data_IF_546829650982
#
_entry.id   IF_546829650982
#
_cell.length_a   1.000
_cell.length_b   1.000
_cell.length_c   1.000
_cell.angle_alpha   90.00
_cell.angle_beta   90.00
_cell.angle_gamma   90.00
#
_symmetry.space_group_name_H-M   'P 1'
#
loop_
_entity.id
_entity.type
_entity.pdbx_description
1 polymer ?
#
# COMPACT_ATOMS: atom_id res chain seq x y z
N UNK A 1 -30.06 44.72 -17.62
CA UNK A 1 -29.50 43.45 -17.85
C UNK A 1 -30.42 42.61 -16.93
N UNK A 2 -31.03 41.62 -17.14
CA UNK A 2 -31.04 40.33 -16.46
C UNK A 2 -30.43 39.40 -15.96
N UNK A 3 -30.73 38.92 -14.43
CA UNK A 3 -29.43 38.34 -13.80
C UNK A 3 -29.75 36.75 -14.62
N UNK A 4 -28.34 36.43 -15.13
CA UNK A 4 -28.15 35.32 -15.92
C UNK A 4 -28.84 33.93 -15.21
N UNK A 5 -28.89 34.28 -13.78
CA UNK A 5 -29.14 32.97 -13.13
C UNK A 5 -30.78 33.70 -11.74
N UNK A 6 -31.46 32.27 -11.71
CA UNK A 6 -32.77 32.75 -10.54
C UNK A 6 -31.81 32.69 -9.42
N UNK A 7 -32.61 33.74 -8.14
CA UNK A 7 -31.73 34.17 -6.67
C UNK A 7 -31.72 32.89 -5.84
N UNK A 8 -32.67 31.92 -6.05
CA UNK A 8 -32.04 30.66 -5.43
C UNK A 8 -30.79 29.70 -6.21
N UNK A 9 -30.87 30.20 -7.37
CA UNK A 9 -29.32 29.50 -7.79
C UNK A 9 -28.50 30.40 -7.06
N UNK A 10 -28.33 31.37 -7.57
CA UNK A 10 -27.11 32.36 -6.88
C UNK A 10 -26.66 31.87 -4.82
N UNK A 11 -27.61 31.69 -4.76
CA UNK A 11 -27.63 30.84 -3.17
C UNK A 11 -26.78 29.99 -3.00
N UNK A 12 -27.54 28.67 -3.86
CA UNK A 12 -27.17 27.75 -3.79
C UNK A 12 -25.50 27.56 -4.37
N UNK A 13 -24.93 28.45 -5.33
CA UNK A 13 -23.66 29.04 -6.18
C UNK A 13 -22.99 29.41 -4.55
N UNK A 14 -23.32 30.33 -3.67
CA UNK A 14 -22.61 31.13 -3.37
C UNK A 14 -21.58 30.35 -2.31
N UNK A 15 -21.70 29.07 -1.79
CA UNK A 15 -21.07 27.88 -1.27
C UNK A 15 -20.55 27.19 -1.54
N UNK A 16 -20.17 27.20 -2.99
CA UNK A 16 -18.90 26.96 -4.05
C UNK A 16 -17.65 28.20 -4.50
N UNK A 17 -18.12 29.38 -4.09
CA UNK A 17 -17.12 30.21 -3.59
C UNK A 17 -16.18 30.56 -2.71
N UNK A 18 -14.96 30.63 -3.10
CA UNK A 18 -14.11 30.55 -2.03
C UNK A 18 -14.38 32.27 -1.15
N UNK A 19 -14.29 31.71 -0.02
CA UNK A 19 -13.87 32.88 1.05
C UNK A 19 -12.59 34.09 1.04
N UNK A 20 -11.68 32.86 1.09
CA UNK A 20 -10.26 33.26 1.03
C UNK A 20 -9.29 32.80 -0.34
N UNK A 21 -8.78 33.88 -0.67
CA UNK A 21 -7.88 33.09 -1.87
C UNK A 21 -6.58 33.53 -1.73
N UNK A 22 -5.49 32.83 -1.05
CA UNK A 22 -4.35 33.11 -1.17
C UNK A 22 -3.06 32.30 -2.55
N UNK A 23 -3.08 33.35 -3.33
CA UNK A 23 -2.52 33.32 -4.42
C UNK A 23 -0.57 32.93 -4.34
N UNK A 24 0.20 32.12 -4.80
CA UNK A 24 1.35 31.93 -5.23
C UNK A 24 2.29 31.32 -4.14
N UNK A 25 1.73 30.66 -3.18
CA UNK A 25 2.15 30.16 -1.98
C UNK A 25 3.56 28.26 -2.76
N UNK A 26 4.33 28.62 -1.74
CA UNK A 26 4.97 27.67 -2.10
C UNK A 26 5.08 26.10 -0.99
N UNK A 27 5.24 25.22 -1.85
CA UNK A 27 4.85 23.87 -0.79
C UNK A 27 6.22 23.20 -0.45
N UNK A 28 6.33 23.09 1.05
CA UNK A 28 7.26 22.25 1.76
C UNK A 28 7.99 20.78 0.90
N UNK A 29 7.13 20.49 0.80
CA UNK A 29 7.07 18.46 -0.06
C UNK A 29 6.90 18.64 -1.12
N UNK A 30 6.60 19.01 -1.80
CA UNK A 30 6.67 19.10 -3.57
C UNK A 30 7.34 20.26 -4.24
N UNK A 31 7.96 21.06 -3.68
CA UNK A 31 8.76 22.73 -4.02
C UNK A 31 7.63 23.17 -5.35
N UNK A 32 6.38 22.68 -5.62
CA UNK A 32 5.60 23.28 -6.12
C UNK A 32 4.92 24.74 -5.76
N UNK A 33 4.63 25.82 -6.78
CA UNK A 33 3.63 26.66 -6.39
C UNK A 33 2.16 26.43 -6.66
N UNK A 34 1.64 26.90 -5.53
CA UNK A 34 0.53 26.59 -5.45
C UNK A 34 -0.73 27.83 -5.01
N UNK A 35 -1.92 27.59 -5.48
CA UNK A 35 -2.61 28.76 -4.80
C UNK A 35 -4.02 27.91 -3.73
N UNK A 36 -4.18 28.55 -2.88
CA UNK A 36 -4.87 27.78 -1.76
C UNK A 36 -6.07 28.58 -1.80
N UNK A 37 -7.46 28.23 -1.77
CA UNK A 37 -8.87 28.25 -1.60
C UNK A 37 -9.72 27.78 -0.40
N UNK A 38 -10.13 28.61 0.35
CA UNK A 38 -10.82 28.28 1.55
C UNK A 38 -11.84 28.83 1.53
N UNK A 39 -13.22 27.63 1.60
CA UNK A 39 -14.09 27.92 1.60
C UNK A 39 -14.98 27.96 2.80
N UNK A 40 -16.67 28.48 2.50
CA UNK A 40 -17.08 28.69 3.75
C UNK A 40 -17.42 27.68 5.30
N UNK A 41 -17.33 26.09 4.49
CA UNK A 41 -17.81 24.72 5.17
C UNK A 41 -16.21 24.26 5.77
N UNK A 42 -15.34 25.45 5.90
CA UNK A 42 -13.83 24.97 6.36
C UNK A 42 -12.88 24.26 5.14
N UNK A 43 -13.62 23.66 4.62
CA UNK A 43 -12.60 23.11 3.20
C UNK A 43 -11.46 23.93 2.59
N UNK A 44 -10.30 23.22 1.96
CA UNK A 44 -9.32 24.19 1.57
C UNK A 44 -8.86 23.10 0.83
N UNK A 45 -8.67 24.33 -0.42
CA UNK A 45 -8.10 23.58 -1.51
C UNK A 45 -7.08 24.36 -2.01
N UNK A 46 -6.42 23.26 -2.54
CA UNK A 46 -4.59 23.92 -3.77
C UNK A 46 -4.35 23.30 -4.77
N UNK A 47 -4.57 24.24 -5.68
CA UNK A 47 -4.50 24.18 -6.99
C UNK A 47 -2.95 24.33 -7.05
N UNK A 48 -2.58 23.12 -8.01
CA UNK A 48 -1.06 23.11 -8.18
C UNK A 48 -0.36 22.55 -7.10
N UNK A 49 -1.07 22.60 -6.15
CA UNK A 49 -0.29 21.24 -5.16
C UNK A 49 -0.45 19.84 -5.54
N UNK A 50 0.86 18.78 -5.71
CA UNK A 50 0.35 17.47 -6.04
C UNK A 50 0.77 16.60 -5.00
N UNK A 51 1.20 16.90 -3.68
CA UNK A 51 0.83 15.99 -2.63
C UNK A 51 0.08 15.16 -1.91
N UNK A 52 -1.06 15.51 -2.39
CA UNK A 52 -1.96 14.51 -2.06
C UNK A 52 -2.38 13.54 -3.38
N UNK A 53 -1.91 13.84 -4.46
CA UNK A 53 -2.10 13.16 -5.83
C UNK A 53 -1.17 12.27 -5.52
N UNK A 54 0.61 12.75 -5.32
CA UNK A 54 1.52 11.50 -5.13
C UNK A 54 1.23 10.68 -4.16
N UNK A 55 0.48 10.86 -3.16
CA UNK A 55 0.62 10.46 -2.02
C UNK A 55 -0.33 8.86 -2.69
N UNK A 56 -1.85 9.48 -2.92
CA UNK A 56 -2.91 8.28 -3.26
C UNK A 56 -2.03 7.57 -4.83
N UNK A 57 -1.40 8.20 -5.42
CA UNK A 57 -0.74 7.30 -6.73
C UNK A 57 -0.13 6.11 -6.20
N UNK A 58 0.86 6.50 -5.09
CA UNK A 58 1.83 5.89 -4.38
C UNK A 58 1.09 4.72 -3.43
N UNK A 59 -0.16 5.20 -2.74
CA UNK A 59 -1.44 3.57 -2.10
C UNK A 59 -1.78 3.09 -3.44
N UNK A 60 -2.11 3.67 -4.41
CA UNK A 60 -2.93 2.87 -5.52
C UNK A 60 -1.89 1.81 -6.11
N UNK A 61 -0.57 2.34 -5.98
CA UNK A 61 0.53 1.55 -7.05
C UNK A 61 0.73 0.26 -6.02
N UNK A 62 0.28 0.41 -4.55
CA UNK A 62 0.98 -0.41 -3.48
C UNK A 62 -0.15 -1.75 -3.91
N UNK A 63 -1.24 -1.02 -3.72
CA UNK A 63 -2.41 -2.04 -3.94
C UNK A 63 -2.43 -2.94 -4.83
N UNK A 64 -2.23 -2.12 -6.08
CA UNK A 64 -1.66 -2.95 -7.81
C UNK A 64 -1.08 -4.31 -7.07
N UNK A 65 0.19 -3.73 -6.91
CA UNK A 65 1.09 -4.79 -6.70
C UNK A 65 0.65 -5.51 -5.56
N UNK A 66 0.24 -5.30 -4.51
CA UNK A 66 -0.47 -6.53 -3.84
C UNK A 66 -1.09 -7.54 -4.76
N UNK A 67 -2.26 -7.02 -5.35
CA UNK A 67 -3.31 -7.71 -6.06
C UNK A 67 -2.72 -8.31 -6.82
N UNK A 68 -1.23 -7.99 -7.91
CA UNK A 68 -0.76 -8.98 -8.75
C UNK A 68 -0.02 -9.98 -7.98
N UNK A 69 0.39 -9.79 -6.70
CA UNK A 69 1.08 -10.92 -6.53
C UNK A 69 -0.15 -12.42 -5.81
N UNK A 70 -1.08 -11.56 -5.36
CA UNK A 70 -2.53 -11.95 -5.05
C UNK A 70 -3.02 -13.66 -5.96
N UNK A 71 -2.90 -12.24 -6.61
CA UNK A 71 -3.43 -13.70 -8.44
C UNK A 71 -2.43 -14.48 -8.93
N UNK A 72 -1.24 -14.00 -8.78
CA UNK A 72 -0.32 -15.40 -9.64
C UNK A 72 -0.27 -16.54 -8.15
N UNK A 73 -0.22 -16.57 -6.58
CA UNK A 73 -0.57 -17.13 -5.82
C UNK A 73 -1.94 -18.01 -5.55
N UNK A 74 -2.99 -17.27 -5.83
CA UNK A 74 -4.49 -17.98 -5.93
C UNK A 74 -4.14 -18.66 -7.60
N UNK A 75 -3.28 -18.65 -8.65
CA UNK A 75 -3.69 -19.64 -9.76
C UNK A 75 -2.40 -20.37 -9.52
N UNK A 76 -2.04 -20.92 -8.38
CA UNK A 76 -1.00 -21.74 -7.78
C UNK A 76 -2.04 -22.42 -7.29
N UNK A 77 -1.11 -24.30 -7.99
CA UNK A 77 -2.40 -25.52 -7.35
C UNK A 77 -1.95 -25.79 -6.01
N UNK A 78 -1.74 -24.41 -5.45
CA UNK A 78 -1.03 -24.77 -3.65
C UNK A 78 -2.50 -24.83 -2.53
N UNK A 79 -2.50 -25.74 -1.74
CA UNK A 79 -3.57 -26.15 -0.89
C UNK A 79 -3.80 -24.63 0.18
N UNK A 80 -5.47 -24.20 -0.26
CA UNK A 80 -6.25 -23.60 0.41
C UNK A 80 -5.44 -23.01 2.01
N UNK A 81 -4.90 -24.33 2.72
CA UNK A 81 -4.47 -24.53 3.87
C UNK A 81 -3.40 -23.34 3.74
N UNK A 82 -2.29 -23.41 2.87
CA UNK A 82 -1.34 -22.65 3.08
C UNK A 82 -1.59 -21.15 2.46
N UNK A 83 -2.74 -20.18 2.12
CA UNK A 83 -2.74 -19.24 1.91
C UNK A 83 -2.53 -18.43 2.72
N UNK A 84 -3.03 -18.25 4.24
CA UNK A 84 -2.74 -18.03 5.41
C UNK A 84 -1.07 -17.95 6.01
N UNK A 85 -0.16 -19.14 5.31
CA UNK A 85 0.83 -19.18 6.08
C UNK A 85 2.03 -18.20 5.77
N UNK A 86 2.38 -17.46 6.76
CA UNK A 86 3.52 -16.84 7.12
C UNK A 86 4.07 -17.43 8.41
N UNK A 87 5.65 -16.76 8.02
CA UNK A 87 6.90 -17.15 9.08
C UNK A 87 6.28 -16.57 10.85
N UNK A 88 5.52 -15.78 10.77
CA UNK A 88 5.36 -15.59 12.58
C UNK A 88 4.05 -16.52 12.93
N UNK A 89 3.45 -16.62 11.88
CA UNK A 89 2.25 -17.86 12.10
C UNK A 89 2.28 -19.03 12.09
N UNK A 90 4.10 -19.90 11.83
CA UNK A 90 4.53 -20.81 12.14
C UNK A 90 4.71 -21.34 13.48
N UNK A 91 4.42 -22.08 13.71
CA UNK A 91 4.17 -22.58 15.47
C UNK A 91 5.13 -23.57 15.21
N UNK A 92 6.39 -23.46 15.65
CA UNK A 92 7.36 -24.89 15.73
C UNK A 92 7.16 -25.44 17.06
N UNK A 93 7.38 -26.63 16.99
CA UNK A 93 6.89 -28.05 17.97
C UNK A 93 8.28 -28.31 18.58
N UNK A 94 9.18 -28.20 18.08
CA UNK A 94 10.92 -28.74 18.67
C UNK A 94 11.95 -27.79 18.40
N UNK A 95 12.94 -28.00 18.97
CA UNK A 95 14.64 -27.14 18.64
C UNK A 95 14.41 -27.28 17.20
N UNK A 96 14.18 -28.06 16.41
CA UNK A 96 14.89 -28.06 14.98
C UNK A 96 14.29 -27.01 13.74
N UNK A 97 12.42 -27.34 14.80
CA UNK A 97 11.57 -26.50 13.31
C UNK A 97 12.14 -25.15 14.44
N UNK A 98 12.47 -24.92 15.48
CA UNK A 98 12.73 -23.20 15.66
C UNK A 98 13.99 -22.89 15.35
N UNK A 99 14.73 -23.80 14.92
CA UNK A 99 15.92 -23.12 14.15
C UNK A 99 15.38 -23.03 12.22
N UNK A 100 14.93 -23.98 12.04
CA UNK A 100 14.27 -24.02 10.57
C UNK A 100 13.36 -22.64 10.34
N UNK A 101 12.32 -22.06 11.26
CA UNK A 101 11.98 -21.21 11.34
C UNK A 101 12.53 -19.67 11.51
N UNK A 102 13.92 -19.88 12.15
CA UNK A 102 14.92 -18.70 12.13
C UNK A 102 15.44 -18.44 10.92
N UNK A 103 15.67 -19.65 10.22
CA UNK A 103 17.00 -19.78 9.00
C UNK A 103 15.62 -19.19 7.85
N UNK A 104 14.04 -19.79 7.86
CA UNK A 104 13.68 -18.81 7.37
C UNK A 104 13.49 -17.46 7.13
N UNK A 105 13.54 -16.93 8.42
CA UNK A 105 13.59 -14.96 8.69
C UNK A 105 15.22 -14.64 8.24
N UNK A 106 15.83 -15.19 8.54
CA UNK A 106 17.04 -14.98 8.02
C UNK A 106 17.15 -15.07 6.73
N UNK A 107 17.05 -15.97 5.83
CA UNK A 107 16.58 -15.90 4.34
C UNK A 107 15.64 -14.77 3.77
N UNK A 108 14.84 -14.38 4.17
CA UNK A 108 13.38 -13.53 3.83
C UNK A 108 14.70 -11.81 3.67
N UNK A 109 15.15 -12.00 5.19
CA UNK A 109 15.94 -10.66 5.06
C UNK A 109 17.23 -10.73 4.36
N UNK A 110 17.45 -11.81 4.21
CA UNK A 110 19.37 -11.60 3.40
C UNK A 110 18.69 -11.93 1.79
N UNK A 111 17.59 -11.96 1.37
CA UNK A 111 17.17 -12.19 0.12
C UNK A 111 18.02 -11.30 -0.83
N UNK A 112 18.33 -12.10 -2.16
CA UNK A 112 19.04 -10.86 -3.26
C UNK A 112 18.84 -11.46 -4.41
N UNK A 113 18.54 -10.93 -5.11
CA UNK A 113 18.57 -11.15 -6.45
C UNK A 113 19.62 -11.17 -7.47
N UNK A 114 20.75 -10.75 -6.64
CA UNK A 114 22.14 -10.34 -7.13
C UNK A 114 23.15 -11.09 -6.83
N UNK A 115 22.73 -11.71 -5.44
CA UNK A 115 23.77 -12.63 -5.01
C UNK A 115 22.50 -13.64 -4.88
N UNK A 116 22.33 -14.71 -5.32
CA UNK A 116 21.06 -15.77 -4.94
C UNK A 116 21.64 -17.18 -3.83
N UNK A 117 21.12 -16.66 -3.45
CA UNK A 117 21.09 -18.45 -2.01
C UNK A 117 19.87 -19.32 -2.37
N UNK A 118 20.41 -20.68 -2.17
CA UNK A 118 18.85 -21.43 -2.24
C UNK A 118 19.08 -22.06 -0.72
N UNK A 119 17.68 -22.05 -0.36
CA UNK A 119 17.17 -22.86 0.82
C UNK A 119 16.28 -24.16 0.68
N UNK A 120 17.10 -25.28 1.29
CA UNK A 120 16.32 -26.33 0.95
C UNK A 120 16.04 -27.14 2.87
N UNK A 121 14.32 -27.14 2.28
CA UNK A 121 14.15 -27.78 3.75
C UNK A 121 13.99 -29.48 3.78
N UNK A 122 14.06 -29.96 4.44
CA UNK A 122 14.36 -31.53 4.72
C UNK A 122 13.94 -31.75 6.07
N UNK A 123 12.87 -33.01 5.94
CA UNK A 123 12.53 -33.61 7.27
C UNK A 123 11.35 -33.90 6.77
N UNK A 124 10.34 -35.22 7.76
CA UNK A 124 9.23 -35.95 8.14
C UNK A 124 8.09 -35.09 7.52
N UNK A 125 6.91 -35.45 6.78
CA UNK A 125 5.55 -34.96 6.70
C UNK A 125 4.93 -34.53 8.01
N UNK A 126 4.03 -33.46 7.69
CA UNK A 126 3.73 -32.78 8.94
C UNK A 126 4.39 -31.70 9.57
N UNK A 127 6.03 -31.67 9.44
CA UNK A 127 6.62 -30.88 10.31
C UNK A 127 6.30 -29.13 9.23
N UNK A 128 5.94 -29.06 8.86
CA UNK A 128 5.26 -27.38 7.99
C UNK A 128 6.78 -27.19 6.78
N UNK A 129 7.40 -28.01 6.50
CA UNK A 129 7.81 -27.71 5.08
C UNK A 129 7.93 -26.62 4.43
N UNK A 130 5.92 -26.68 3.98
CA UNK A 130 5.73 -26.68 2.78
C UNK A 130 4.85 -24.52 3.27
N UNK A 131 4.99 -24.87 4.35
CA UNK A 131 4.18 -23.47 5.13
C UNK A 131 5.25 -22.57 5.30
N UNK A 132 6.65 -23.14 5.49
CA UNK A 132 7.97 -21.96 5.42
C UNK A 132 8.28 -21.73 4.13
N UNK A 133 8.01 -23.16 3.24
CA UNK A 133 8.42 -22.33 1.69
C UNK A 133 7.46 -21.06 1.23
N UNK A 134 6.18 -21.66 1.64
CA UNK A 134 5.28 -20.60 0.79
C UNK A 134 5.37 -18.89 1.74
N UNK A 135 5.33 -19.47 3.19
CA UNK A 135 5.57 -17.97 3.51
C UNK A 135 7.31 -17.10 3.16
N UNK A 136 8.00 -18.11 2.79
CA UNK A 136 9.01 -17.32 2.34
C UNK A 136 9.05 -16.32 1.31
N UNK A 137 8.12 -18.14 0.12
CA UNK A 137 7.80 -16.80 -1.32
C UNK A 137 7.07 -15.92 -1.22
N UNK A 138 6.40 -15.46 0.12
CA UNK A 138 4.99 -14.35 -0.05
C UNK A 138 5.74 -13.21 0.45
N UNK A 139 7.27 -13.30 1.26
CA UNK A 139 7.80 -12.42 2.34
C UNK A 139 8.50 -11.52 1.07
N UNK A 140 9.41 -12.08 -0.18
CA UNK A 140 10.47 -11.53 -0.90
C UNK A 140 9.73 -11.10 -2.10
#
# INVERSE_FOLDING_TARGET
MKPLFNEKINESLKKYQPIEVILRQNCDKCGHQYDLYKFENGYEYKDGCECEIQRLAYEEYKRNKQKKLDYIFNQSNVNPSLRDATVNNYKPQNEKQVKAKQTAIEYVQGFSTKEPKSLILQGSYGTGKSHLAYAIAKAV
#
